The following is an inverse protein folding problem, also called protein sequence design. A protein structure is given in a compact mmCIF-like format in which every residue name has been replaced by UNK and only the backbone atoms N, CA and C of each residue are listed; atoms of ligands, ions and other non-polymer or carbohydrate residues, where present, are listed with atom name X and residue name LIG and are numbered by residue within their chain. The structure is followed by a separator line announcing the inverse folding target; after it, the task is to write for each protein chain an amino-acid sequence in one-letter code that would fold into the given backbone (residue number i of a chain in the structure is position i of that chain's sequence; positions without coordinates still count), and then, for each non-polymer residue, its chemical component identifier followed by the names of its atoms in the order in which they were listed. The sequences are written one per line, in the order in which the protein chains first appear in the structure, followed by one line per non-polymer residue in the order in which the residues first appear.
data_IF_395970601673
#
_entry.id   IF_395970601673
#
_cell.length_a   1.000
_cell.length_b   1.000
_cell.length_c   1.000
_cell.angle_alpha   90.00
_cell.angle_beta   90.00
_cell.angle_gamma   90.00
#
_symmetry.space_group_name_H-M   'P 1'
#
loop_
_entity.id
_entity.type
_entity.pdbx_description
1 polymer ?
#
# COMPACT_ATOMS: atom_id res chain seq x y z
N UNK A 1 6.12 -71.19 -0.54
CA UNK A 1 5.13 -69.84 0.21
C UNK A 1 5.89 -68.85 0.61
N UNK A 2 7.47 -69.48 1.27
CA UNK A 2 8.42 -68.34 1.14
C UNK A 2 8.98 -67.64 -0.02
N UNK A 3 8.76 -67.90 -0.98
CA UNK A 3 9.29 -67.01 -2.03
C UNK A 3 8.25 -66.62 -2.34
N UNK A 4 7.12 -66.75 -2.46
CA UNK A 4 5.78 -65.71 -2.64
C UNK A 4 5.78 -64.35 -1.89
N UNK A 5 6.01 -64.66 -0.80
CA UNK A 5 6.00 -64.23 0.48
C UNK A 5 7.19 -62.66 0.25
N UNK A 6 8.30 -62.94 -0.20
CA UNK A 6 9.44 -62.70 -0.92
C UNK A 6 8.97 -61.45 -1.57
N UNK A 7 8.73 -62.14 -2.88
CA UNK A 7 8.18 -61.21 -3.86
C UNK A 7 7.19 -60.45 -3.90
N UNK A 8 6.39 -60.47 -2.79
CA UNK A 8 5.32 -59.40 -2.29
C UNK A 8 5.77 -58.32 -1.72
N UNK A 9 6.86 -58.77 -0.97
CA UNK A 9 7.49 -57.98 0.19
C UNK A 9 8.61 -56.65 -0.76
N UNK A 10 8.98 -57.25 -1.70
CA UNK A 10 10.27 -56.40 -2.71
C UNK A 10 9.18 -55.55 -3.58
N UNK A 11 7.90 -56.13 -3.66
CA UNK A 11 6.95 -55.17 -4.58
C UNK A 11 6.66 -54.26 -3.60
N UNK A 12 6.08 -54.34 -2.02
CA UNK A 12 5.75 -52.78 -1.41
C UNK A 12 7.32 -52.23 -1.41
N UNK A 13 7.97 -52.75 -1.20
CA UNK A 13 9.04 -51.87 -0.87
C UNK A 13 9.63 -50.59 -2.05
N UNK A 14 9.48 -51.86 -3.31
CA UNK A 14 9.76 -51.10 -4.42
C UNK A 14 8.54 -49.96 -4.95
N UNK A 15 7.53 -50.07 -4.44
CA UNK A 15 6.55 -49.09 -4.15
C UNK A 15 6.71 -47.75 -3.51
N UNK A 16 6.63 -48.50 -2.26
CA UNK A 16 7.22 -47.11 -1.48
C UNK A 16 8.35 -46.05 -1.74
N UNK A 17 9.37 -46.69 -2.05
CA UNK A 17 10.80 -46.07 -2.86
C UNK A 17 10.03 -45.28 -4.02
N UNK A 18 9.16 -45.85 -4.94
CA UNK A 18 9.38 -44.96 -5.63
C UNK A 18 7.85 -43.73 -5.44
N UNK A 19 6.77 -44.16 -4.23
CA UNK A 19 6.50 -42.78 -3.51
C UNK A 19 7.55 -42.01 -3.26
N UNK A 20 8.29 -42.11 -2.44
CA UNK A 20 9.55 -41.32 -1.49
C UNK A 20 10.04 -40.46 -2.81
N UNK A 21 10.41 -41.10 -4.23
CA UNK A 21 11.06 -40.80 -4.97
C UNK A 21 10.08 -39.30 -5.44
N UNK A 22 8.94 -39.88 -5.72
CA UNK A 22 7.55 -38.65 -6.12
C UNK A 22 7.61 -37.42 -5.42
N UNK A 23 6.74 -37.82 -4.05
CA UNK A 23 7.48 -37.12 -2.83
C UNK A 23 8.57 -36.00 -3.17
N UNK A 24 10.08 -36.46 -3.22
CA UNK A 24 10.63 -35.63 -3.56
C UNK A 24 11.41 -34.96 -4.41
N UNK A 25 10.56 -35.51 -5.67
CA UNK A 25 10.74 -34.44 -7.26
C UNK A 25 9.53 -33.31 -6.82
N UNK A 26 8.28 -34.04 -5.98
CA UNK A 26 7.32 -32.75 -5.68
C UNK A 26 7.44 -31.23 -4.77
N UNK A 27 8.68 -31.85 -4.17
CA UNK A 27 8.93 -31.15 -3.16
C UNK A 27 10.01 -29.84 -3.52
N UNK A 28 10.94 -30.62 -4.26
CA UNK A 28 12.17 -29.66 -5.40
C UNK A 28 11.23 -28.99 -5.95
N UNK A 29 10.09 -29.25 -7.01
CA UNK A 29 10.01 -28.25 -8.12
C UNK A 29 8.76 -27.38 -7.44
N UNK A 30 8.20 -28.15 -6.22
CA UNK A 30 7.61 -26.57 -5.02
C UNK A 30 8.73 -25.64 -4.59
N UNK A 31 9.62 -25.93 -3.67
CA UNK A 31 10.70 -24.90 -3.60
C UNK A 31 11.64 -24.36 -4.88
N UNK A 32 11.41 -24.88 -5.87
CA UNK A 32 12.14 -24.21 -7.26
C UNK A 32 11.16 -23.18 -8.03
N UNK A 33 9.88 -23.49 -7.41
CA UNK A 33 8.75 -22.68 -7.87
C UNK A 33 8.83 -21.14 -7.00
N UNK A 34 9.01 -21.69 -5.39
CA UNK A 34 8.97 -20.37 -4.64
C UNK A 34 10.02 -19.65 -4.98
N UNK A 35 11.11 -20.16 -5.60
CA UNK A 35 13.09 -19.40 -5.32
C UNK A 35 12.43 -19.15 -6.72
N UNK A 36 11.98 -19.19 -8.07
CA UNK A 36 11.50 -18.38 -9.09
C UNK A 36 10.69 -17.41 -8.88
N UNK A 37 9.83 -17.50 -8.02
CA UNK A 37 8.64 -16.49 -7.75
C UNK A 37 8.99 -15.67 -6.70
N UNK A 38 9.87 -15.45 -5.69
CA UNK A 38 11.07 -14.64 -5.36
C UNK A 38 11.92 -13.67 -6.07
N UNK A 39 12.40 -14.81 -6.94
CA UNK A 39 13.70 -14.60 -8.19
C UNK A 39 12.68 -13.34 -8.89
N UNK A 40 12.05 -13.90 -9.54
CA UNK A 40 11.44 -12.97 -10.58
C UNK A 40 10.51 -11.68 -9.96
N UNK A 41 10.01 -11.89 -8.73
CA UNK A 41 9.25 -10.30 -8.31
C UNK A 41 10.73 -9.28 -8.39
N UNK A 42 11.47 -10.02 -7.12
CA UNK A 42 12.59 -9.00 -7.00
C UNK A 42 13.41 -8.65 -8.44
N UNK A 43 13.45 -9.22 -9.62
CA UNK A 43 14.04 -8.85 -10.58
C UNK A 43 12.91 -7.96 -11.65
N UNK A 44 11.85 -8.28 -11.55
CA UNK A 44 10.79 -7.50 -12.27
C UNK A 44 10.73 -5.76 -11.56
N UNK A 45 10.72 -6.09 -10.72
CA UNK A 45 10.46 -4.47 -9.29
C UNK A 45 11.67 -3.79 -9.66
N UNK A 46 12.83 -4.83 -9.54
CA UNK A 46 14.11 -3.85 -9.72
C UNK A 46 14.51 -3.35 -11.39
N UNK A 47 13.60 -4.00 -11.91
CA UNK A 47 13.81 -3.61 -13.74
C UNK A 47 12.79 -2.61 -14.02
N UNK A 48 11.51 -2.58 -13.48
CA UNK A 48 10.30 -1.33 -13.97
C UNK A 48 11.14 -0.29 -12.86
N UNK A 49 11.61 -0.42 -11.57
CA UNK A 49 12.69 1.08 -11.09
C UNK A 49 13.90 1.20 -11.89
N UNK A 50 14.16 0.13 -12.78
CA UNK A 50 15.44 0.81 -13.46
C UNK A 50 15.21 1.51 -14.38
N UNK A 51 14.32 1.37 -15.18
CA UNK A 51 13.65 1.57 -16.89
C UNK A 51 13.64 3.17 -16.71
N UNK A 52 12.70 3.58 -15.03
CA UNK A 52 12.82 4.97 -14.85
C UNK A 52 13.61 5.54 -14.12
N UNK A 53 15.15 5.30 -14.02
CA UNK A 53 16.03 5.51 -13.29
C UNK A 53 16.92 6.33 -14.46
N UNK A 54 16.72 7.06 -15.66
CA UNK A 54 17.61 7.73 -16.13
C UNK A 54 18.09 9.08 -15.55
N UNK A 55 19.26 8.30 -14.80
CA UNK A 55 20.02 9.59 -14.47
C UNK A 55 19.52 10.94 -13.34
N UNK A 56 18.84 10.74 -12.09
CA UNK A 56 18.76 11.62 -11.35
C UNK A 56 19.05 11.07 -10.12
N UNK A 57 20.16 11.35 -9.12
CA UNK A 57 19.84 10.93 -7.58
C UNK A 57 19.02 11.79 -7.13
N UNK A 58 17.65 12.17 -7.72
CA UNK A 58 16.78 13.15 -7.18
C UNK A 58 15.97 12.60 -5.75
N UNK A 59 16.54 13.09 -4.53
CA UNK A 59 16.12 13.03 -3.55
C UNK A 59 14.24 12.59 -3.42
N UNK A 60 13.52 11.71 -3.90
CA UNK A 60 12.32 11.46 -3.83
C UNK A 60 11.52 11.71 -2.45
N UNK A 61 11.10 13.03 -2.52
CA UNK A 61 10.40 13.47 -2.01
C UNK A 61 8.53 13.37 -1.56
N UNK A 62 8.03 12.94 -0.48
CA UNK A 62 6.70 12.72 -0.50
C UNK A 62 5.73 13.38 0.66
N UNK A 63 5.08 14.70 -0.05
CA UNK A 63 3.99 15.34 1.36
C UNK A 63 2.66 14.58 1.66
N UNK A 64 2.91 14.81 2.72
CA UNK A 64 1.46 13.97 3.72
C UNK A 64 0.82 15.32 3.94
N UNK A 65 0.01 15.15 3.43
CA UNK A 65 -1.46 16.59 4.23
C UNK A 65 -2.03 15.67 5.01
N UNK A 66 -2.19 16.38 5.93
CA UNK A 66 -3.12 15.87 7.04
C UNK A 66 -4.06 16.48 7.21
N UNK A 67 -5.40 16.37 6.36
CA UNK A 67 -6.32 17.38 6.41
C UNK A 67 -7.15 18.10 7.72
N UNK A 68 -7.57 18.79 7.75
CA UNK A 68 -8.12 19.74 9.03
C UNK A 68 -7.25 20.49 10.28
N UNK A 69 -7.29 20.14 11.53
CA UNK A 69 -6.39 20.76 12.25
C UNK A 69 -7.08 22.21 13.08
N UNK A 70 -6.29 22.39 14.17
CA UNK A 70 -6.61 23.30 14.97
C UNK A 70 -8.30 23.60 15.70
N UNK A 71 -8.48 24.90 14.96
CA UNK A 71 -9.99 25.04 14.85
C UNK A 71 -11.30 24.42 13.74
N UNK A 72 -10.30 23.90 13.60
CA UNK A 72 -11.43 22.78 12.31
C UNK A 72 -11.37 21.42 12.67
N UNK A 73 -12.13 20.75 13.31
CA UNK A 73 -12.45 19.15 13.71
C UNK A 73 -12.45 18.41 12.56
N UNK A 74 -12.60 18.97 11.37
CA UNK A 74 -13.51 18.13 10.07
C UNK A 74 -14.42 17.48 10.52
N UNK A 75 -15.25 16.18 10.25
CA UNK A 75 -16.20 15.22 10.76
C UNK A 75 -15.89 14.82 12.12
N UNK A 76 -16.61 14.93 12.75
CA UNK A 76 -17.15 14.31 14.27
C UNK A 76 -18.01 13.03 13.98
N UNK A 77 -17.40 12.44 14.83
CA UNK A 77 -17.78 10.95 14.74
C UNK A 77 -18.77 10.76 15.79
N UNK A 78 -19.59 9.54 15.68
CA UNK A 78 -20.85 9.71 16.76
C UNK A 78 -20.25 9.36 18.17
N UNK A 79 -19.02 8.99 17.87
CA UNK A 79 -18.27 8.38 19.44
C UNK A 79 -17.59 10.17 20.05
N UNK A 80 -17.71 10.77 19.26
CA UNK A 80 -16.97 12.31 19.49
C UNK A 80 -15.74 12.54 19.20
N UNK A 81 -15.00 10.89 17.93
CA UNK A 81 -13.80 11.00 17.76
C UNK A 81 -13.78 12.22 16.65
N UNK A 82 -12.50 13.04 16.47
CA UNK A 82 -12.63 14.34 15.18
C UNK A 82 -11.88 13.46 14.18
N UNK A 83 -11.89 14.05 13.22
CA UNK A 83 -10.99 13.79 11.40
C UNK A 83 -9.78 14.16 11.38
N UNK A 84 -9.36 15.02 12.38
CA UNK A 84 -8.54 16.02 12.43
C UNK A 84 -7.75 15.27 13.14
N UNK A 85 -7.73 14.38 14.31
CA UNK A 85 -6.87 13.68 14.79
C UNK A 85 -6.79 12.30 14.29
N UNK A 86 -7.56 11.47 13.51
CA UNK A 86 -7.11 10.45 13.00
C UNK A 86 -6.56 10.49 11.80
N UNK A 87 -6.62 11.78 11.19
CA UNK A 87 -5.88 12.24 9.72
C UNK A 87 -4.34 12.00 10.33
N UNK A 88 -4.19 13.05 11.38
CA UNK A 88 -2.72 12.91 11.85
C UNK A 88 -1.76 12.03 11.94
N UNK A 89 -2.69 10.81 13.02
CA UNK A 89 -2.23 9.91 13.40
C UNK A 89 -2.01 8.66 12.21
N UNK A 90 -2.88 8.73 11.19
CA UNK A 90 -2.30 7.78 9.79
C UNK A 90 -1.13 8.74 9.10
N UNK A 91 -1.29 10.12 9.10
CA UNK A 91 -0.04 10.96 8.44
C UNK A 91 1.15 10.00 9.23
N UNK A 92 1.38 10.22 10.37
CA UNK A 92 2.51 10.43 11.33
C UNK A 92 3.05 8.76 11.14
N UNK A 93 2.16 7.78 10.97
CA UNK A 93 2.03 6.10 10.92
C UNK A 93 2.71 6.39 9.19
N UNK A 94 2.27 6.97 8.27
CA UNK A 94 2.52 6.92 6.85
C UNK A 94 3.91 7.28 7.34
N UNK A 95 4.69 8.40 7.27
CA UNK A 95 5.54 9.04 7.62
C UNK A 95 6.66 8.31 8.17
N UNK A 96 6.43 7.64 9.46
CA UNK A 96 7.62 6.74 10.10
C UNK A 96 7.71 5.24 9.14
N UNK A 97 7.04 4.75 8.31
CA UNK A 97 6.73 3.81 6.96
C UNK A 97 7.69 4.03 6.32
N UNK A 98 7.57 5.26 5.46
CA UNK A 98 8.21 5.72 4.44
C UNK A 98 9.53 6.36 4.85
N UNK A 99 9.97 7.18 5.94
CA UNK A 99 11.10 7.31 6.70
C UNK A 99 11.73 5.79 6.42
N UNK A 100 11.61 5.41 7.22
CA UNK A 100 11.78 3.94 7.19
C UNK A 100 12.88 3.26 6.24
N UNK A 101 12.09 3.32 4.56
CA UNK A 101 12.24 3.27 3.47
C UNK A 101 13.02 4.16 2.91
N UNK A 102 13.79 5.30 3.52
CA UNK A 102 14.74 6.14 2.61
C UNK A 102 14.10 7.10 1.97
N UNK A 103 12.35 7.23 1.97
CA UNK A 103 11.89 8.45 1.51
C UNK A 103 11.92 9.29 2.23
N UNK A 104 11.96 10.50 1.57
CA UNK A 104 11.79 12.19 1.98
C UNK A 104 10.41 12.37 2.49
N UNK A 105 10.30 12.75 3.56
CA UNK A 105 8.81 13.33 4.06
C UNK A 105 8.63 14.65 4.26
N UNK A 106 7.92 15.11 3.77
CA UNK A 106 7.45 16.88 4.32
C UNK A 106 5.77 16.48 4.97
N UNK A 107 5.54 16.90 6.18
CA UNK A 107 4.01 16.79 6.02
C UNK A 107 3.65 18.40 6.39
N UNK A 108 1.79 18.72 5.63
CA UNK A 108 1.71 19.76 5.97
C UNK A 108 1.58 20.33 7.56
N UNK A 109 1.40 19.66 8.39
CA UNK A 109 1.32 19.76 10.37
C UNK A 109 1.58 18.59 10.39
N UNK A 110 2.42 19.06 12.10
CA UNK A 110 2.57 17.58 12.80
C UNK A 110 2.22 17.79 14.68
N UNK A 111 1.19 18.28 14.51
CA UNK A 111 0.19 18.57 15.34
C UNK A 111 -0.89 19.35 15.29
N UNK A 112 -1.67 19.35 16.37
CA UNK A 112 -3.42 19.94 16.08
C UNK A 112 -2.95 21.57 15.62
N UNK A 113 -3.02 21.59 14.76
CA UNK A 113 -2.77 23.17 14.47
C UNK A 113 -3.67 23.32 12.64
N UNK A 114 -3.94 24.29 12.41
CA UNK A 114 -4.18 24.59 11.13
C UNK A 114 -2.92 25.37 10.62
N UNK A 115 -2.65 25.84 9.36
CA UNK A 115 -1.65 26.24 8.59
C UNK A 115 -1.82 28.29 8.55
N UNK A 116 -3.23 28.49 8.93
CA UNK A 116 -3.88 30.12 8.91
C UNK A 116 -5.11 29.80 9.71
N UNK A 117 -5.27 30.96 10.12
CA UNK A 117 -6.56 31.33 10.92
C UNK A 117 -8.22 31.12 10.18
N UNK A 118 -8.35 30.79 8.86
CA UNK A 118 -9.34 31.01 8.46
C UNK A 118 -9.67 29.57 7.20
N UNK A 119 -10.06 28.55 7.33
CA UNK A 119 -10.62 27.79 6.44
C UNK A 119 -10.19 27.99 4.89
N UNK A 120 -10.15 28.92 4.30
CA UNK A 120 -9.70 29.45 3.07
C UNK A 120 -8.31 29.68 2.68
N UNK A 121 -7.85 30.36 3.90
CA UNK A 121 -6.05 30.66 3.96
C UNK A 121 -5.51 29.34 4.13
N UNK A 122 -5.79 28.35 4.88
CA UNK A 122 -5.43 27.26 5.42
C UNK A 122 -5.44 26.48 4.23
N UNK A 123 -6.56 26.14 3.61
CA UNK A 123 -6.74 25.67 2.03
C UNK A 123 -5.21 25.74 0.85
N UNK A 124 -5.34 27.49 1.12
CA UNK A 124 -4.45 27.92 0.51
C UNK A 124 -2.78 27.60 0.95
N UNK A 125 -2.64 27.29 1.73
CA UNK A 125 -0.83 27.49 2.77
C UNK A 125 -0.35 26.16 2.25
N UNK A 126 -2.04 24.97 2.38
CA UNK A 126 -1.43 23.39 2.23
C UNK A 126 -1.35 23.31 0.74
N UNK A 127 -1.66 24.37 -0.35
CA UNK A 127 -1.24 24.42 -2.05
C UNK A 127 0.07 24.70 -2.10
N UNK A 128 -0.12 25.88 -1.50
CA UNK A 128 1.87 26.62 -1.68
C UNK A 128 2.56 25.91 -0.82
N UNK A 129 2.19 24.90 0.15
CA UNK A 129 3.54 24.29 0.59
C UNK A 129 3.79 22.84 -0.07
N UNK A 130 3.07 22.27 -0.75
CA UNK A 130 2.61 21.03 -1.45
C UNK A 130 3.61 21.96 -2.96
N UNK A 131 3.23 23.02 -3.50
CA UNK A 131 4.15 23.17 -4.60
C UNK A 131 5.13 23.84 -4.44
N UNK A 132 5.36 24.46 -3.61
CA UNK A 132 6.95 24.53 -3.00
C UNK A 132 8.14 23.34 -2.76
N UNK A 133 7.26 22.58 -2.21
CA UNK A 133 8.40 21.11 -2.07
C UNK A 133 8.23 20.63 -3.49
N UNK A 134 7.53 20.55 -4.15
CA UNK A 134 7.66 19.50 -5.65
C UNK A 134 7.62 18.44 -5.39
N UNK A 135 6.96 17.70 -4.90
CA UNK A 135 7.02 16.61 -4.48
C UNK A 135 6.85 15.67 -5.96
N UNK A 136 7.56 14.30 -5.33
CA UNK A 136 7.51 13.29 -6.62
C UNK A 136 5.64 12.23 -6.43
N UNK A 137 5.06 12.65 -4.96
CA UNK A 137 3.94 12.40 -4.89
C UNK A 137 3.49 13.41 -3.62
N UNK A 138 1.98 13.51 -3.76
CA UNK A 138 1.30 14.02 -2.39
C UNK A 138 0.05 13.29 -2.22
N UNK A 139 -0.01 13.05 -0.76
CA UNK A 139 -1.15 12.42 -0.14
C UNK A 139 -1.94 13.28 1.04
N UNK A 140 -2.99 13.29 0.41
CA UNK A 140 -4.32 13.60 1.21
C UNK A 140 -4.59 13.35 2.31
N UNK A 141 -4.71 13.07 3.64
CA UNK A 141 -5.66 12.02 4.24
C UNK A 141 -6.63 12.69 4.75
N UNK A 142 -7.84 11.95 4.58
CA UNK A 142 -9.40 12.58 5.23
C UNK A 142 -10.09 11.13 5.04
N UNK A 143 -11.17 11.67 6.50
CA UNK A 143 -12.00 10.88 6.23
C UNK A 143 -13.58 11.10 5.98
N UNK A 144 -13.81 10.52 5.11
CA UNK A 144 -15.31 10.21 4.48
C UNK A 144 -16.50 10.41 5.59
N UNK A 145 -17.31 10.90 5.23
CA UNK A 145 -18.32 10.06 5.88
C UNK A 145 -19.61 10.01 4.95
N UNK A 146 -20.50 9.48 4.92
CA UNK A 146 -22.17 8.34 4.11
C UNK A 146 -22.91 8.70 5.61
N UNK A 147 -24.10 8.76 4.88
CA UNK A 147 -25.12 8.51 5.88
C UNK A 147 -26.16 7.32 5.83
N UNK A 148 -25.15 6.30 5.31
CA UNK A 148 -25.65 5.18 4.82
C UNK A 148 -24.26 4.11 5.93
N UNK A 149 -24.70 3.74 6.71
CA UNK A 149 -23.34 3.09 7.68
C UNK A 149 -22.74 1.83 6.70
N UNK A 150 -23.51 1.42 5.50
CA UNK A 150 -23.16 0.15 4.57
C UNK A 150 -22.25 0.43 3.90
N UNK A 151 -22.05 2.09 3.41
CA UNK A 151 -20.70 2.79 2.94
C UNK A 151 -19.55 2.89 3.74
N UNK A 152 -18.42 1.86 3.52
CA UNK A 152 -17.79 2.01 4.26
C UNK A 152 -16.58 1.56 3.42
N UNK A 153 -15.23 1.39 4.21
CA UNK A 153 -13.99 0.93 3.51
C UNK A 153 -13.08 2.55 2.51
N UNK A 154 -11.78 2.16 2.81
CA UNK A 154 -10.93 3.10 2.15
C UNK A 154 -11.25 3.09 0.76
N UNK A 155 -10.90 4.55 0.15
CA UNK A 155 -11.27 4.60 -1.39
C UNK A 155 -10.10 6.06 -1.88
N UNK A 156 -9.28 5.92 -2.82
CA UNK A 156 -8.39 6.83 -3.42
C UNK A 156 -9.49 7.51 -4.26
N UNK A 157 -8.86 8.89 -4.52
CA UNK A 157 -9.30 9.77 -4.66
C UNK A 157 -7.98 10.70 -5.62
N UNK A 158 -8.49 10.72 -7.15
CA UNK A 158 -7.36 11.72 -7.87
C UNK A 158 -7.71 12.75 -8.44
N UNK A 159 -6.43 13.78 -9.05
CA UNK A 159 -6.71 14.40 -10.21
C UNK A 159 -7.30 14.28 -11.10
N UNK A 160 -8.17 14.27 -11.94
CA UNK A 160 -8.86 13.41 -12.96
C UNK A 160 -8.02 13.80 -14.54
N UNK A 161 -7.42 14.55 -14.71
CA UNK A 161 -6.23 15.14 -15.44
C UNK A 161 -5.17 15.00 -15.74
N UNK A 162 -4.89 14.01 -14.24
CA UNK A 162 -3.19 13.60 -14.19
C UNK A 162 -3.06 12.00 -14.45
N UNK A 163 -2.69 11.63 -15.51
CA UNK A 163 -2.34 10.30 -15.71
C UNK A 163 -1.49 9.71 -14.97
N UNK A 164 -0.70 10.46 -14.18
CA UNK A 164 0.35 9.90 -13.23
C UNK A 164 -0.67 9.92 -11.92
N UNK A 165 -1.05 10.42 -11.58
CA UNK A 165 -1.49 10.23 -10.37
C UNK A 165 -3.02 9.25 -10.32
N UNK A 166 -3.30 9.08 -11.52
CA UNK A 166 -4.08 7.93 -11.70
C UNK A 166 -3.55 6.20 -11.41
N UNK A 167 -2.40 6.80 -12.00
CA UNK A 167 -1.55 5.05 -11.97
C UNK A 167 -1.09 5.05 -10.85
N UNK A 168 -1.05 6.25 -9.89
CA UNK A 168 -0.67 6.02 -8.51
C UNK A 168 -1.77 5.50 -7.49
N UNK A 169 -2.54 6.18 -7.72
CA UNK A 169 -4.03 5.78 -7.73
C UNK A 169 -4.49 4.12 -7.55
N UNK A 170 -4.40 3.74 -8.77
CA UNK A 170 -4.93 2.48 -9.13
C UNK A 170 -3.18 1.22 -8.08
N UNK A 171 -2.40 1.81 -7.99
CA UNK A 171 -1.25 0.55 -7.22
C UNK A 171 -1.89 0.87 -5.78
N UNK A 172 -2.46 2.40 -5.10
CA UNK A 172 -2.31 2.07 -3.77
C UNK A 172 -3.67 1.63 -3.40
N UNK A 173 -4.70 1.63 -4.29
CA UNK A 173 -5.80 1.11 -4.36
C UNK A 173 -5.87 -0.66 -4.28
N UNK A 174 -4.87 -0.92 -5.54
CA UNK A 174 -4.98 -2.62 -5.34
C UNK A 174 -4.62 -3.44 -3.73
N UNK A 175 -3.51 -2.44 -3.65
CA UNK A 175 -2.96 -2.82 -1.84
C UNK A 175 -3.95 -2.65 -0.82
N UNK A 176 -4.57 -1.50 -0.72
CA UNK A 176 -6.42 -1.27 -0.15
C UNK A 176 -7.51 -2.56 -0.61
N UNK A 177 -7.36 -2.53 -1.28
CA UNK A 177 -8.44 -4.01 -1.43
C UNK A 177 -7.99 -5.55 -1.07
N UNK A 178 -6.49 -5.41 -1.48
CA UNK A 178 -5.35 -6.99 -0.73
C UNK A 178 -5.89 -6.87 0.66
N UNK A 179 -5.81 -5.34 1.37
CA UNK A 179 -6.01 -5.51 3.35
C UNK A 179 -7.13 -5.64 3.18
N UNK A 180 -8.17 -5.12 2.55
CA UNK A 180 -9.84 -5.00 2.84
C UNK A 180 -10.94 -5.37 1.63
N UNK A 181 -10.78 -6.47 1.44
CA UNK A 181 -11.43 -7.48 0.45
C UNK A 181 -12.95 -7.13 0.91
N UNK A 182 -13.33 -6.90 1.20
CA UNK A 182 -14.75 -6.47 1.69
C UNK A 182 -15.74 -5.76 1.63
N UNK A 183 -14.83 -4.44 1.48
CA UNK A 183 -15.01 -2.91 1.55
C UNK A 183 -14.23 -2.62 0.85
N UNK A 184 -14.17 -3.01 -0.33
CA UNK A 184 -13.38 -2.72 -1.61
C UNK A 184 -13.78 -1.33 -2.36
N UNK A 185 -13.62 -0.50 -2.31
CA UNK A 185 -14.01 0.77 -3.36
C UNK A 185 -13.45 0.64 -4.70
N UNK A 186 -13.49 1.26 -5.85
CA UNK A 186 -13.15 2.13 -6.70
C UNK A 186 -12.39 3.24 -6.68
N UNK A 187 -11.46 3.37 -7.32
CA UNK A 187 -10.69 4.91 -7.32
C UNK A 187 -11.89 5.83 -7.76
N UNK A 188 -11.68 7.29 -7.70
CA UNK A 188 -12.23 8.07 -8.22
C UNK A 188 -11.51 9.59 -8.82
N UNK A 189 -11.86 9.58 -9.91
CA UNK A 189 -11.30 10.88 -10.23
C UNK A 189 -12.27 12.28 -9.74
N UNK A 190 -11.33 13.45 -9.35
CA UNK A 190 -11.69 14.38 -9.14
C UNK A 190 -11.72 15.87 -9.99
N UNK A 191 -12.05 16.57 -10.03
CA UNK A 191 -11.45 18.05 -10.93
C UNK A 191 -11.24 18.94 -10.24
#
# INVERSE_FOLDING_TARGET
DVFLRFKKALGILRTKIRLLLMIGVLLAVAAGCQFAGEYLHSHYIREEVSETSGNISEKKTVVIDSGHGGKDPGKVGINGAQEKELNLQIAEKLKKYLEEHQITVVMTRTKDEGLADSQVEDLKARVELIDKESPALAVCIHQNSYPQESVRGPQIFYFAHSKEAKKAAEVMQTELKNFDQEHAREIKGNT
#
